data_IF_947132173305
#
_entry.id   IF_947132173305
#
_cell.length_a   1.000
_cell.length_b   1.000
_cell.length_c   1.000
_cell.angle_alpha   90.00
_cell.angle_beta   90.00
_cell.angle_gamma   90.00
#
_symmetry.space_group_name_H-M   'P 1'
#
loop_
_entity.id
_entity.type
_entity.pdbx_description
1 polymer ?
#
# COMPACT_ATOMS: atom_id res chain seq x y z
N UNK A 1 -10.98 -0.31 27.99
CA UNK A 1 -9.90 -0.95 26.91
C UNK A 1 -9.82 0.76 26.15
N UNK A 2 -8.77 1.20 25.67
CA UNK A 2 -8.17 2.27 24.48
C UNK A 2 -8.42 1.16 23.43
N UNK A 3 -9.34 2.23 22.24
CA UNK A 3 -9.99 1.98 21.15
C UNK A 3 -8.57 1.19 19.83
N UNK A 4 -8.53 0.21 19.73
CA UNK A 4 -7.53 0.02 18.80
C UNK A 4 -7.55 1.12 17.34
N UNK A 5 -6.79 0.66 16.80
CA UNK A 5 -6.98 1.12 15.19
C UNK A 5 -7.44 0.18 14.19
N UNK A 6 -7.22 -1.20 14.74
CA UNK A 6 -7.78 -2.60 14.38
C UNK A 6 -9.13 -2.21 14.67
N UNK A 7 -9.78 -2.60 15.59
CA UNK A 7 -11.00 -2.24 16.40
C UNK A 7 -11.75 -0.85 15.64
N UNK A 8 -11.81 0.04 15.43
CA UNK A 8 -11.55 1.68 14.43
C UNK A 8 -12.03 0.86 13.35
N UNK A 9 -11.25 0.52 12.60
CA UNK A 9 -11.52 0.00 11.41
C UNK A 9 -12.78 -0.84 11.08
N UNK A 10 -12.40 -2.06 12.09
CA UNK A 10 -13.97 -3.16 11.89
C UNK A 10 -15.21 -2.16 12.14
N UNK A 11 -15.24 -1.33 13.31
CA UNK A 11 -16.66 -0.56 13.98
C UNK A 11 -17.11 0.48 12.76
N UNK A 12 -16.06 1.19 12.32
CA UNK A 12 -16.74 2.19 11.56
C UNK A 12 -16.11 2.24 9.92
N UNK A 13 -15.21 1.80 9.75
CA UNK A 13 -14.79 1.49 8.21
C UNK A 13 -14.56 -0.25 7.58
N UNK A 14 -16.05 -0.94 8.51
CA UNK A 14 -15.17 -2.75 8.01
C UNK A 14 -16.47 -2.42 6.62
N UNK A 15 -16.94 -1.51 6.18
CA UNK A 15 -17.33 -1.98 4.50
C UNK A 15 -16.37 -1.92 3.90
N UNK A 16 -15.40 -1.27 3.88
CA UNK A 16 -13.74 -0.99 3.28
C UNK A 16 -13.24 -2.59 2.81
N UNK A 17 -13.29 -2.93 4.14
CA UNK A 17 -12.73 -4.97 4.42
C UNK A 17 -13.60 -5.34 3.96
N UNK A 18 -14.77 -5.16 3.70
CA UNK A 18 -15.87 -6.09 3.32
C UNK A 18 -15.94 -6.43 1.83
N UNK A 19 -14.93 -4.94 0.94
CA UNK A 19 -15.36 -4.49 -0.30
C UNK A 19 -14.26 -5.90 -0.75
N UNK A 20 -13.35 -6.31 -0.38
CA UNK A 20 -12.87 -7.39 -1.15
C UNK A 20 -13.72 -8.46 -1.75
N UNK A 21 -14.78 -8.88 -1.05
CA UNK A 21 -15.97 -10.15 -1.52
C UNK A 21 -16.47 -9.70 -3.09
N UNK A 22 -16.53 -7.85 -3.05
CA UNK A 22 -16.74 -7.54 -4.40
C UNK A 22 -15.53 -7.90 -5.95
N UNK A 23 -14.25 -7.76 -5.36
CA UNK A 23 -13.20 -7.96 -6.14
C UNK A 23 -12.27 -9.36 -6.21
N UNK A 24 -12.79 -10.26 -5.30
CA UNK A 24 -12.66 -11.32 -5.05
C UNK A 24 -11.10 -11.38 -4.30
N UNK A 25 -10.77 -10.50 -3.56
CA UNK A 25 -9.21 -10.31 -2.97
C UNK A 25 -9.25 -10.98 -1.83
N UNK A 26 -8.59 -11.31 -1.21
CA UNK A 26 -8.08 -11.50 0.31
C UNK A 26 -7.81 -10.79 0.87
N UNK A 27 -7.87 -9.75 2.23
CA UNK A 27 -7.03 -9.05 3.12
C UNK A 27 -6.65 -9.20 4.46
N UNK A 28 -4.80 -9.06 4.50
CA UNK A 28 -4.51 -9.04 5.77
C UNK A 28 -4.28 -7.95 6.14
N UNK A 29 -4.35 -7.64 7.65
CA UNK A 29 -4.02 -6.89 8.84
C UNK A 29 -2.59 -7.38 9.20
N UNK A 30 -1.84 -5.77 9.46
CA UNK A 30 -0.57 -5.92 9.71
C UNK A 30 -0.59 -5.97 10.88
N UNK A 31 -0.50 -7.49 11.35
CA UNK A 31 -0.42 -7.40 13.03
C UNK A 31 0.63 -7.06 13.38
N UNK A 32 1.94 -7.17 12.89
CA UNK A 32 2.85 -6.78 13.37
C UNK A 32 3.66 -5.43 13.72
N UNK A 33 2.49 -4.34 14.25
CA UNK A 33 3.08 -3.09 14.44
C UNK A 33 4.27 -3.29 15.91
N UNK A 34 5.07 -3.75 15.67
CA UNK A 34 6.42 -3.92 16.63
C UNK A 34 5.91 -2.05 17.06
N UNK A 35 5.31 -1.69 18.19
CA UNK A 35 5.88 -0.03 18.48
C UNK A 35 6.64 -0.25 19.12
N UNK A 36 7.57 0.66 18.51
CA UNK A 36 8.58 1.90 19.49
C UNK A 36 9.64 2.10 18.66
N UNK A 37 9.31 3.24 17.34
CA UNK A 37 10.57 3.90 16.91
C UNK A 37 11.20 4.92 17.63
N UNK A 38 10.29 4.71 19.20
CA UNK A 38 11.40 5.67 20.60
C UNK A 38 12.53 5.06 20.98
N UNK A 39 12.49 3.82 20.28
CA UNK A 39 13.86 2.57 21.16
C UNK A 39 14.74 2.79 20.38
N UNK A 40 14.41 3.26 18.74
CA UNK A 40 15.97 3.38 17.55
C UNK A 40 16.24 4.87 17.33
N UNK A 41 15.40 6.18 18.35
CA UNK A 41 15.70 6.99 17.98
C UNK A 41 16.45 7.95 18.97
N UNK A 42 16.48 7.17 20.32
CA UNK A 42 16.76 8.23 21.35
C UNK A 42 18.24 8.67 21.89
N UNK A 43 18.93 8.16 20.99
CA UNK A 43 20.69 8.30 20.74
C UNK A 43 20.41 9.37 19.65
N UNK A 44 19.86 9.86 18.24
CA UNK A 44 19.85 11.21 18.09
C UNK A 44 19.46 12.43 18.34
N UNK A 45 20.39 13.16 18.82
CA UNK A 45 20.30 14.33 19.56
C UNK A 45 20.60 15.15 18.29
N UNK A 46 19.80 16.19 17.36
CA UNK A 46 20.57 17.69 16.84
C UNK A 46 19.97 18.82 17.75
N UNK A 47 20.89 19.45 17.98
CA UNK A 47 21.42 20.79 19.23
C UNK A 47 20.26 21.45 18.45
N UNK A 48 19.48 22.20 19.13
CA UNK A 48 18.65 23.72 19.03
C UNK A 48 17.20 23.93 18.35
N UNK A 49 16.94 22.74 18.15
CA UNK A 49 15.38 22.42 17.68
C UNK A 49 14.76 21.78 18.77
N UNK A 50 12.89 22.57 19.33
CA UNK A 50 12.13 21.42 19.47
C UNK A 50 11.96 19.84 18.76
N UNK A 51 12.27 18.83 19.46
CA UNK A 51 11.88 17.37 18.46
C UNK A 51 11.02 17.10 18.04
N UNK A 52 10.23 17.68 16.53
CA UNK A 52 9.20 17.22 16.48
C UNK A 52 9.17 15.45 16.56
N UNK A 53 8.33 15.14 17.06
CA UNK A 53 8.38 13.58 17.60
C UNK A 53 8.19 12.83 16.01
N UNK A 54 9.21 12.50 15.00
CA UNK A 54 9.10 12.07 13.82
C UNK A 54 9.31 10.25 13.93
N UNK A 55 7.81 9.77 13.83
CA UNK A 55 7.69 8.59 13.89
C UNK A 55 8.27 7.42 12.66
N UNK A 56 9.55 7.32 13.25
CA UNK A 56 9.98 6.47 12.03
C UNK A 56 8.72 5.53 10.92
N UNK A 57 8.31 5.38 9.72
CA UNK A 57 7.51 4.88 8.78
C UNK A 57 7.42 3.04 9.08
N UNK A 58 6.57 2.58 9.86
CA UNK A 58 6.23 1.10 9.53
C UNK A 58 6.41 0.83 7.63
N UNK A 59 6.85 -0.52 7.25
CA UNK A 59 7.31 -0.64 6.36
C UNK A 59 5.78 -1.68 5.76
N UNK A 60 4.52 -1.43 6.51
CA UNK A 60 3.34 -2.30 6.30
C UNK A 60 2.43 -1.04 6.24
N UNK A 61 1.35 -1.63 5.79
CA UNK A 61 0.08 -0.87 5.81
C UNK A 61 -1.02 -1.53 6.95
N UNK A 62 -1.93 -1.25 7.73
CA UNK A 62 -2.47 -1.37 8.40
C UNK A 62 -3.40 -3.04 8.10
N UNK A 63 -4.09 -2.34 6.79
CA UNK A 63 -4.85 -3.57 5.66
C UNK A 63 -4.43 -3.28 4.15
N UNK A 64 -3.90 -4.68 4.38
CA UNK A 64 -3.44 -4.66 2.24
C UNK A 64 -4.83 -5.67 1.91
N UNK A 65 -5.05 -5.53 0.63
CA UNK A 65 -5.93 -6.06 -0.74
C UNK A 65 -4.82 -7.14 -1.51
N UNK A 66 -5.05 -8.66 -1.33
CA UNK A 66 -4.29 -9.12 -1.80
C UNK A 66 -4.83 -10.07 -3.19
N UNK A 67 -4.72 -9.87 -4.11
CA UNK A 67 -4.94 -11.09 -5.30
C UNK A 67 -3.47 -12.05 -5.73
N UNK A 68 -4.22 -13.64 -5.19
CA UNK A 68 -3.04 -14.18 -5.27
C UNK A 68 -2.07 -13.66 -4.58
N UNK A 69 -0.63 -13.41 -5.16
CA UNK A 69 0.66 -13.22 -4.23
C UNK A 69 0.45 -11.63 -4.53
N UNK A 70 0.01 -10.43 -5.14
CA UNK A 70 0.37 -9.64 -5.42
C UNK A 70 -0.65 -8.63 -4.91
N UNK A 71 -0.18 -7.29 -4.16
CA UNK A 71 -0.63 -6.40 -3.28
C UNK A 71 -1.50 -5.41 -4.07
N UNK A 72 -3.17 -5.75 -4.03
CA UNK A 72 -3.76 -4.30 -5.20
C UNK A 72 -3.91 -3.53 -4.52
N UNK A 73 -4.27 -3.15 -2.96
CA UNK A 73 -4.51 -2.00 -2.47
C UNK A 73 -4.13 -2.41 -1.04
N UNK A 74 -3.86 -1.21 -0.07
CA UNK A 74 -3.47 -0.19 0.64
C UNK A 74 -4.78 0.73 1.36
N UNK A 75 -3.97 0.26 3.18
CA UNK A 75 -5.11 0.90 3.78
C UNK A 75 -4.77 1.15 5.12
N UNK A 76 -4.36 2.73 5.59
CA UNK A 76 -3.84 3.07 6.31
C UNK A 76 -4.34 3.84 7.52
N UNK A 77 -4.50 3.66 8.48
CA UNK A 77 -5.38 4.19 9.33
C UNK A 77 -4.90 4.97 10.81
N UNK A 78 -5.60 5.99 11.08
CA UNK A 78 -4.97 7.01 12.06
C UNK A 78 -6.61 7.02 12.75
N UNK A 79 -5.83 7.29 14.10
CA UNK A 79 -7.77 7.32 15.59
C UNK A 79 -7.86 8.77 15.02
N UNK A 80 -6.32 9.80 14.84
CA UNK A 80 -6.97 10.88 15.48
C UNK A 80 -7.09 11.90 13.95
N UNK A 81 -7.51 12.96 14.05
CA UNK A 81 -7.51 13.70 12.67
C UNK A 81 -6.71 15.31 12.90
N UNK A 82 -5.50 15.22 12.54
CA UNK A 82 -4.73 16.64 12.59
C UNK A 82 -4.24 17.47 11.51
N UNK A 83 -6.08 17.47 10.59
CA UNK A 83 -6.04 18.19 9.53
C UNK A 83 -5.07 17.73 8.44
N UNK A 84 -5.36 18.69 6.83
CA UNK A 84 -5.10 17.98 5.87
C UNK A 84 -3.66 18.41 6.06
N UNK A 85 -3.27 19.24 7.00
CA UNK A 85 -1.77 19.46 6.94
C UNK A 85 -1.21 18.97 8.27
N UNK A 86 -1.65 17.96 8.82
CA UNK A 86 -1.13 17.09 10.00
C UNK A 86 0.30 16.54 9.76
N UNK A 87 0.96 16.42 10.32
CA UNK A 87 2.10 15.63 10.06
C UNK A 87 1.90 14.03 10.09
N UNK A 88 0.82 13.53 10.73
CA UNK A 88 1.09 11.95 10.50
C UNK A 88 0.22 11.77 9.28
N UNK A 89 -0.79 12.29 8.62
CA UNK A 89 -1.19 12.36 7.39
C UNK A 89 -0.60 12.52 6.03
N UNK A 90 0.32 13.87 6.36
CA UNK A 90 1.21 14.06 5.10
C UNK A 90 2.45 12.61 5.17
N UNK A 91 2.92 12.66 6.08
CA UNK A 91 4.08 11.36 5.77
C UNK A 91 3.65 10.29 5.33
N UNK A 92 2.39 9.71 6.09
CA UNK A 92 1.53 8.74 5.65
C UNK A 92 1.23 8.45 4.65
N UNK A 93 0.66 9.50 3.52
CA UNK A 93 -0.11 9.46 2.49
C UNK A 93 0.74 10.06 1.76
N UNK A 94 1.41 11.29 2.21
CA UNK A 94 2.53 11.30 0.83
C UNK A 94 3.74 10.53 0.83
N UNK A 95 4.33 9.97 1.36
CA UNK A 95 5.73 8.80 1.62
C UNK A 95 5.98 7.46 1.58
N UNK A 96 4.71 7.09 3.01
CA UNK A 96 4.82 5.51 2.90
C UNK A 96 3.97 4.75 2.02
N UNK A 97 3.04 5.10 1.96
CA UNK A 97 1.87 4.69 0.93
C UNK A 97 2.16 5.01 -0.60
N UNK A 98 2.77 6.09 -1.27
CA UNK A 98 3.13 6.61 -2.45
C UNK A 98 4.31 5.15 -2.29
N UNK A 99 5.46 5.25 -1.81
CA UNK A 99 6.15 4.21 -1.53
C UNK A 99 6.01 2.57 -1.70
N UNK A 100 4.87 2.26 -1.44
CA UNK A 100 3.80 0.95 -1.07
C UNK A 100 3.24 0.99 -2.65
N UNK A 101 2.70 2.06 -2.87
CA UNK A 101 2.08 1.98 -4.20
C UNK A 101 2.71 1.82 -5.40
N UNK A 102 4.31 2.50 -5.85
CA UNK A 102 5.31 2.55 -6.53
C UNK A 102 5.66 1.51 -6.76
N UNK A 103 6.40 0.43 -5.51
CA UNK A 103 7.04 -0.77 -5.10
C UNK A 103 6.00 -1.81 -6.16
N UNK A 104 4.83 -1.94 -5.82
CA UNK A 104 3.83 -3.01 -5.89
C UNK A 104 3.59 -2.85 -7.35
N UNK A 105 3.60 -1.59 -8.21
CA UNK A 105 3.50 -1.21 -9.49
C UNK A 105 4.86 -1.80 -10.64
N UNK A 106 5.54 -1.52 -9.78
CA UNK A 106 7.24 -2.25 -10.52
C UNK A 106 7.03 -3.38 -10.70
N UNK A 107 7.01 -4.13 -9.48
CA UNK A 107 6.55 -6.04 -9.22
C UNK A 107 5.69 -6.10 -10.16
N UNK A 108 4.51 -6.05 -10.31
CA UNK A 108 4.16 -6.30 -11.23
C UNK A 108 4.11 -6.31 -12.72
N UNK A 109 5.04 -5.40 -13.36
CA UNK A 109 4.99 -4.83 -14.41
C UNK A 109 6.37 -5.75 -14.57
N UNK A 110 7.05 -5.78 -14.01
CA UNK A 110 8.69 -6.61 -13.88
C UNK A 110 8.18 -8.05 -14.22
N UNK A 111 7.31 -8.61 -13.37
CA UNK A 111 6.78 -9.83 -13.24
C UNK A 111 6.21 -10.51 -14.12
N UNK A 112 5.21 -9.82 -14.94
CA UNK A 112 4.33 -10.27 -15.97
C UNK A 112 4.61 -9.48 -17.15
N UNK A 113 5.62 -8.42 -16.74
CA UNK A 113 5.96 -7.38 -18.39
C UNK A 113 4.67 -6.74 -19.05
N UNK A 114 4.47 -6.03 -17.88
CA UNK A 114 2.45 -5.23 -18.15
C UNK A 114 3.31 -4.24 -18.18
N UNK A 115 2.94 -2.69 -19.01
CA UNK A 115 3.14 -1.80 -19.35
C UNK A 115 2.86 -1.09 -17.99
N UNK A 116 3.48 -0.24 -17.57
CA UNK A 116 2.90 0.51 -16.21
C UNK A 116 1.68 1.72 -16.80
N UNK A 117 1.74 1.99 -17.65
CA UNK A 117 0.56 2.59 -17.94
C UNK A 117 -1.03 2.21 -17.68
N UNK A 118 -0.84 0.78 -18.18
CA UNK A 118 -1.83 0.10 -17.99
C UNK A 118 -2.36 -0.12 -16.53
N UNK A 119 -1.60 0.05 -15.43
CA UNK A 119 -1.86 -0.25 -14.10
C UNK A 119 -1.91 0.72 -12.88
N UNK A 120 -3.36 0.90 -12.40
CA UNK A 120 -3.72 1.95 -11.93
C UNK A 120 -3.57 1.19 -10.37
N UNK A 121 -3.00 1.93 -9.21
CA UNK A 121 -3.16 1.22 -7.82
C UNK A 121 -3.37 2.49 -6.94
N UNK A 122 -4.42 1.52 -5.99
CA UNK A 122 -5.45 2.42 -5.13
C UNK A 122 -4.65 2.59 -3.49
N UNK A 123 -5.03 3.09 -3.00
CA UNK A 123 -4.99 3.32 -1.69
C UNK A 123 -5.83 3.93 -0.77
N UNK A 124 -6.58 3.93 0.67
CA UNK A 124 -7.17 4.49 1.20
C UNK A 124 -6.21 4.59 2.41
N UNK A 125 -6.71 6.01 3.02
CA UNK A 125 -6.41 6.71 4.41
C UNK A 125 -7.07 6.83 5.33
N UNK A 126 -7.49 6.89 6.04
CA UNK A 126 -8.50 6.95 7.30
C UNK A 126 -7.72 8.22 8.57
N UNK A 127 -8.02 9.23 8.95
CA UNK A 127 -7.82 9.90 9.84
C UNK A 127 -9.04 10.69 10.44
N UNK A 128 -9.31 9.91 11.94
CA UNK A 128 -10.55 9.78 12.88
C UNK A 128 -11.71 9.52 11.75
N UNK A 129 -12.81 9.99 11.72
CA UNK A 129 -14.08 9.80 10.75
C UNK A 129 -13.66 10.21 9.33
N UNK A 130 -12.44 10.85 8.80
CA UNK A 130 -12.25 10.91 7.35
C UNK A 130 -11.38 10.12 6.86
N UNK A 131 -11.70 9.95 5.80
CA UNK A 131 -11.64 8.86 4.68
C UNK A 131 -11.32 9.80 3.02
N UNK A 132 -9.79 9.26 2.95
CA UNK A 132 -9.36 10.02 1.79
C UNK A 132 -9.09 8.89 0.84
N UNK A 133 -8.58 8.86 -0.45
CA UNK A 133 -8.39 8.14 -1.63
C UNK A 133 -6.97 8.50 -1.80
N UNK A 134 -6.07 7.53 -2.49
CA UNK A 134 -5.28 8.01 -3.06
C UNK A 134 -5.14 7.00 -4.73
N UNK A 135 -5.31 7.52 -5.58
CA UNK A 135 -4.66 6.69 -6.86
C UNK A 135 -3.42 7.08 -7.51
N UNK A 136 -2.84 5.80 -7.87
CA UNK A 136 -1.40 6.34 -8.28
C UNK A 136 -1.93 5.71 -9.80
N UNK A 137 -1.09 6.74 -10.49
CA UNK A 137 -0.65 6.49 -12.43
C UNK A 137 -0.05 6.57 -12.71
N UNK A 138 0.47 6.62 -13.83
CA UNK A 138 1.86 6.39 -14.86
C UNK A 138 2.04 6.77 -16.23
N UNK A 139 2.85 7.92 -16.41
CA UNK A 139 3.23 8.60 -17.53
C UNK A 139 3.90 8.29 -17.82
N UNK A 140 4.66 6.74 -19.18
CA UNK A 140 6.23 6.87 -19.56
C UNK A 140 6.97 6.56 -18.03
N UNK A 141 8.10 7.00 -17.46
CA UNK A 141 8.19 7.22 -16.77
C UNK A 141 8.21 8.33 -15.00
N UNK A 142 7.03 8.69 -15.49
CA UNK A 142 6.57 9.47 -14.14
C UNK A 142 5.53 8.54 -13.31
N UNK A 143 5.39 8.59 -12.02
CA UNK A 143 3.79 8.35 -11.63
C UNK A 143 3.41 9.39 -10.94
N UNK A 144 2.26 9.63 -10.89
CA UNK A 144 0.88 10.79 -10.94
C UNK A 144 0.38 10.02 -9.75
N UNK A 145 0.54 10.93 -8.56
CA UNK A 145 -0.86 10.58 -7.11
C UNK A 145 -1.72 11.77 -7.22
N UNK A 146 -2.98 10.94 -7.24
CA UNK A 146 -4.39 11.86 -7.18
C UNK A 146 -4.44 11.40 -5.91
N UNK A 147 -5.51 12.83 -5.33
CA UNK A 147 -5.99 12.32 -4.03
C UNK A 147 -7.31 12.92 -4.24
N UNK A 148 -8.48 11.81 -3.56
CA UNK A 148 -9.63 12.51 -3.21
C UNK A 148 -9.96 13.74 -2.67
N UNK A 149 -11.37 14.13 -2.82
CA UNK A 149 -11.76 14.80 -1.96
C UNK A 149 -11.97 13.88 -0.46
N UNK A 150 -11.64 14.86 0.72
CA UNK A 150 -11.52 14.58 2.03
C UNK A 150 -13.11 13.86 2.41
N UNK A 151 -13.80 12.84 2.79
CA UNK A 151 -14.86 12.84 2.72
C UNK A 151 -14.82 12.83 4.58
N UNK A 152 -15.98 13.26 5.10
CA UNK A 152 -16.19 12.59 5.99
C UNK A 152 -17.38 11.45 6.60
N UNK A 153 -17.05 10.64 7.37
CA UNK A 153 -17.99 9.30 7.66
C UNK A 153 -19.16 10.18 8.33
N UNK A 154 -20.75 10.03 8.59
CA UNK A 154 -21.73 10.74 9.90
C UNK A 154 -21.35 10.17 10.88
N UNK A 155 -21.54 10.76 11.97
CA UNK A 155 -21.64 11.38 13.08
C UNK A 155 -22.99 11.12 13.59
N UNK A 156 -24.19 11.71 12.73
CA UNK A 156 -25.70 12.10 13.43
C UNK A 156 -26.37 10.90 12.11
N UNK A 157 -27.65 10.66 12.92
CA UNK A 157 -28.60 10.15 11.80
C UNK A 157 -28.88 11.30 10.62
N UNK A 158 -28.92 12.38 10.56
CA UNK A 158 -29.31 13.39 9.69
C UNK A 158 -28.01 13.37 8.66
N UNK A 159 -26.72 13.16 8.98
CA UNK A 159 -25.93 12.94 7.93
C UNK A 159 -25.90 12.02 7.48
N UNK A 160 -26.17 10.80 7.65
CA UNK A 160 -26.33 9.60 6.45
C UNK A 160 -26.53 9.47 4.99
N UNK A 161 -27.66 10.46 4.97
CA UNK A 161 -28.89 10.48 3.51
C UNK A 161 -27.38 11.08 2.64
N UNK A 162 -26.49 12.43 3.47
CA UNK A 162 -25.91 13.12 2.43
C UNK A 162 -24.35 12.65 2.52
N UNK A 163 -23.81 11.55 3.30
CA UNK A 163 -22.44 11.80 3.91
C UNK A 163 -22.05 10.22 3.21
N UNK A 164 -23.05 9.06 3.69
CA UNK A 164 -23.03 7.77 3.55
C UNK A 164 -22.70 7.58 2.63
N UNK A 165 -23.86 7.83 1.49
CA UNK A 165 -23.52 7.67 -0.60
C UNK A 165 -22.07 8.33 -0.96
N UNK A 166 -21.98 9.02 -0.28
CA UNK A 166 -20.35 9.56 -1.14
C UNK A 166 -19.32 8.89 -0.39
N UNK A 167 -19.22 8.21 0.46
CA UNK A 167 -18.08 7.73 1.17
C UNK A 167 -18.52 6.15 0.22
N UNK A 168 -19.46 5.28 0.25
CA UNK A 168 -19.70 4.09 -0.75
C UNK A 168 -19.56 4.32 -2.05
N UNK A 169 -19.95 5.58 -2.32
CA UNK A 169 -19.81 5.66 -3.76
C UNK A 169 -17.64 5.57 -4.22
N UNK A 170 -17.32 6.45 -3.34
CA UNK A 170 -15.73 6.00 -3.21
C UNK A 170 -15.20 4.48 -3.07
N UNK A 171 -15.39 4.20 -2.01
CA UNK A 171 -15.24 2.77 -2.17
C UNK A 171 -15.43 1.89 -3.51
N UNK A 172 -16.47 2.12 -3.74
CA UNK A 172 -17.13 1.36 -4.50
C UNK A 172 -16.14 1.40 -6.15
N UNK A 173 -16.10 2.54 -6.09
CA UNK A 173 -14.59 3.37 -7.53
C UNK A 173 -13.54 2.92 -7.10
N UNK A 174 -13.28 2.60 -6.30
CA UNK A 174 -11.84 1.61 -5.53
C UNK A 174 -11.67 0.58 -6.01
N UNK A 175 -12.82 -0.08 -5.93
CA UNK A 175 -13.22 -1.80 -6.27
C UNK A 175 -13.28 -1.96 -7.95
N UNK A 176 -13.62 -0.86 -8.28
CA UNK A 176 -13.59 -1.12 -9.75
C UNK A 176 -12.02 -0.82 -10.40
N UNK A 177 -11.34 0.51 -9.68
CA UNK A 177 -9.98 0.36 -10.22
C UNK A 177 -9.22 -0.90 -10.00
N UNK A 178 -9.65 -1.55 -8.39
CA UNK A 178 -8.52 -2.48 -8.64
C UNK A 178 -9.12 -3.92 -9.13
N UNK A 179 -10.31 -3.90 -10.13
CA UNK A 179 -11.06 -4.76 -10.53
C UNK A 179 -10.01 -4.55 -12.28
N UNK A 180 -9.75 -3.79 -12.70
CA UNK A 180 -9.42 -3.17 -14.39
C UNK A 180 -7.84 -3.66 -13.44
N UNK A 181 -7.11 -3.34 -12.76
CA UNK A 181 -5.62 -3.80 -12.81
C UNK A 181 -5.49 -5.43 -12.11
N UNK A 182 -6.50 -6.25 -11.96
CA UNK A 182 -6.72 -7.55 -11.63
C UNK A 182 -6.70 -7.66 -13.01
N UNK A 183 -8.03 -7.60 -13.88
CA UNK A 183 -7.88 -7.89 -15.43
C UNK A 183 -6.91 -7.33 -16.01
N UNK A 184 -6.02 -7.03 -16.00
CA UNK A 184 -4.45 -6.29 -16.97
C UNK A 184 -3.26 -7.47 -16.69
N UNK A 185 -3.43 -7.64 -14.77
CA UNK A 185 -2.60 -8.86 -14.38
C UNK A 185 -3.18 -10.59 -14.83
N UNK A 186 -4.05 -10.95 -14.69
CA UNK A 186 -4.76 -11.98 -15.12
C UNK A 186 -4.65 -12.30 -16.85
N UNK A 187 -4.70 -11.27 -17.69
CA UNK A 187 -4.48 -10.87 -19.39
C UNK A 187 -3.12 -11.45 -19.05
N UNK A 188 -2.56 -10.62 -18.75
CA UNK A 188 -1.13 -10.89 -18.86
C UNK A 188 -0.16 -12.12 -18.77
N UNK A 189 -1.27 -12.74 -17.74
CA UNK A 189 -0.74 -14.30 -16.99
C UNK A 189 -0.55 -15.24 -17.66
N UNK A 190 -2.34 -15.22 -18.57
CA UNK A 190 -2.39 -15.93 -19.77
C UNK A 190 -1.59 -15.96 -20.96
N UNK A 191 -1.47 -14.75 -21.27
CA UNK A 191 -0.54 -14.85 -22.23
C UNK A 191 0.74 -15.26 -22.23
N UNK A 192 1.64 -15.73 -20.94
CA UNK A 192 2.81 -16.02 -20.42
C UNK A 192 2.61 -18.00 -21.39
N UNK A 193 3.04 -18.09 -22.47
CA UNK A 193 3.55 -19.25 -23.22
C UNK A 193 4.87 -20.14 -22.27
N UNK A 194 5.61 -20.97 -21.93
CA UNK A 194 6.45 -21.68 -21.59
C UNK A 194 6.92 -21.97 -23.21
N UNK A 195 6.81 -21.38 -24.02
CA UNK A 195 7.25 -22.15 -25.24
C UNK A 195 7.28 -20.73 -26.63
N UNK A 196 7.31 -19.59 -26.01
CA UNK A 196 8.06 -18.72 -26.92
C UNK A 196 9.50 -18.84 -27.16
N UNK A 197 9.99 -19.17 -28.40
CA UNK A 197 11.24 -19.54 -29.08
C UNK A 197 12.24 -18.38 -29.08
N UNK A 198 11.76 -17.69 -27.96
CA UNK A 198 12.68 -16.39 -27.72
C UNK A 198 13.31 -16.49 -26.32
N UNK A 199 14.83 -16.37 -26.54
CA UNK A 199 15.26 -16.65 -25.18
C UNK A 199 15.25 -15.82 -23.84
N UNK A 200 14.64 -16.49 -23.36
CA UNK A 200 14.28 -15.71 -21.50
C UNK A 200 15.78 -15.13 -21.13
N UNK A 201 15.94 -14.34 -20.38
CA UNK A 201 16.69 -14.27 -19.47
C UNK A 201 16.82 -15.25 -18.39
N UNK A 202 18.01 -16.37 -18.88
CA UNK A 202 17.62 -17.43 -18.28
C UNK A 202 18.00 -16.40 -16.31
N UNK A 203 16.86 -16.53 -15.18
CA UNK A 203 17.19 -16.27 -14.39
C UNK A 203 18.12 -17.51 -13.11
N UNK A 204 19.49 -16.91 -13.83
CA UNK A 204 20.74 -17.81 -13.01
C UNK A 204 20.21 -18.42 -11.39
N UNK A 205 20.05 -19.72 -11.21
CA UNK A 205 19.95 -19.65 -9.95
C UNK A 205 21.24 -19.77 -9.23
N UNK A 206 21.66 -18.76 -8.78
CA UNK A 206 22.73 -18.96 -7.84
C UNK A 206 22.72 -19.80 -6.56
N UNK A 207 23.59 -21.03 -7.59
CA UNK A 207 24.05 -21.79 -6.87
C UNK A 207 25.68 -22.35 -7.87
N UNK A 208 26.19 -21.18 -7.26
CA UNK A 208 27.97 -21.66 -7.72
C UNK A 208 28.34 -22.53 -6.46
N UNK A 209 28.42 -23.90 -7.15
CA UNK A 209 29.03 -24.61 -6.83
C UNK A 209 30.26 -24.68 -7.46
N UNK A 210 31.15 -24.28 -7.40
CA UNK A 210 32.86 -25.14 -7.35
C UNK A 210 33.61 -24.04 -6.83
N UNK A 211 34.43 -24.88 -6.13
CA UNK A 211 35.91 -25.06 -5.08
C UNK A 211 36.67 -24.53 -5.98
N UNK A 212 37.84 -23.88 -4.90
CA UNK A 212 39.06 -23.99 -5.27
C UNK A 212 39.45 -23.11 -3.87
N UNK A 213 40.20 -23.94 -2.96
CA UNK A 213 40.94 -23.57 -1.80
C UNK A 213 42.36 -23.56 -2.28
N UNK A 214 43.21 -22.26 -1.99
CA UNK A 214 44.56 -22.05 -2.26
C UNK A 214 45.35 -23.00 -1.25
N UNK A 215 46.17 -23.21 -1.62
CA UNK A 215 46.87 -24.06 0.04
C UNK A 215 48.28 -22.60 -0.38
N UNK A 216 48.60 -22.30 1.13
CA UNK A 216 49.95 -21.89 1.15
C UNK A 216 51.20 -22.37 0.43
N UNK A 217 51.62 -21.45 -0.19
CA UNK A 217 52.96 -21.79 -0.93
C UNK A 217 54.16 -21.08 0.47
N UNK A 218 54.55 -22.00 0.76
CA UNK A 218 55.66 -21.75 1.94
C UNK A 218 56.70 -20.71 1.04
N UNK A 219 57.03 -19.84 1.55
CA UNK A 219 58.53 -19.20 1.88
C UNK A 219 58.80 -18.36 3.54
#
# INVERSE_FOLDING_TARGET
MPLTEQDFLEDMFGFIKKSKRLTGTTCVTGNESSASSEHKNRIRTIGSICQERRKAFGEHADLCFYYGSNKLAYLEVGLADDGFYGTKELNEAGIKVSKMMKKFALQISRQYGINMSSINIFSFMISGLNLTALLMTFEGSISLITRSKRLRLPETVADILHLLPLVLKLVFNAVQIVKGTMNTTKEASTSVCLDNGNVLPLFSPCYLSSNKRKAPEDD
#
